data_IF_055878181828
#
_entry.id   IF_055878181828
#
_cell.length_a   1.000
_cell.length_b   1.000
_cell.length_c   1.000
_cell.angle_alpha   90.00
_cell.angle_beta   90.00
_cell.angle_gamma   90.00
#
_symmetry.space_group_name_H-M   'P 1'
#
loop_
_entity.id
_entity.type
_entity.pdbx_description
1 polymer ?
#
# COMPACT_ATOMS: atom_id res chain seq x y z
N UNK A 1 -5.26 1.74 -11.15
CA UNK A 1 -5.99 2.71 -12.15
C UNK A 1 -6.15 1.96 -13.33
N UNK A 2 -7.22 1.59 -14.06
CA UNK A 2 -7.17 1.23 -15.19
C UNK A 2 -7.22 2.53 -16.64
N UNK A 3 -6.65 2.08 -17.65
CA UNK A 3 -6.48 3.57 -18.74
C UNK A 3 -7.94 4.29 -18.84
N UNK A 4 -8.15 5.52 -19.25
CA UNK A 4 -9.18 6.48 -19.07
C UNK A 4 -9.39 7.10 -20.78
N UNK A 5 -9.99 7.69 -21.39
CA UNK A 5 -10.63 8.38 -22.14
C UNK A 5 -11.02 9.43 -21.85
N UNK A 6 -10.14 10.81 -21.61
CA UNK A 6 -10.95 11.96 -21.15
C UNK A 6 -11.12 13.06 -22.75
N UNK A 7 -12.11 14.07 -22.47
CA UNK A 7 -11.78 14.90 -23.21
C UNK A 7 -11.69 16.57 -22.79
N UNK A 8 -10.44 17.02 -23.72
CA UNK A 8 -10.17 18.63 -23.26
C UNK A 8 -10.46 19.82 -24.52
N UNK A 9 -11.18 20.00 -24.42
CA UNK A 9 -11.64 21.23 -25.20
C UNK A 9 -11.91 20.15 -26.99
N UNK A 10 -10.99 20.18 -27.96
CA UNK A 10 -10.40 19.64 -29.19
C UNK A 10 -9.62 18.56 -29.13
N UNK A 11 -8.60 18.18 -27.58
CA UNK A 11 -8.22 16.70 -27.60
C UNK A 11 -8.93 15.66 -27.02
N UNK A 12 -8.43 14.58 -27.25
CA UNK A 12 -8.87 13.42 -26.01
C UNK A 12 -7.71 12.67 -25.48
N UNK A 13 -7.50 12.74 -24.24
CA UNK A 13 -6.40 12.36 -23.51
C UNK A 13 -6.58 11.08 -22.86
N UNK A 14 -5.65 10.38 -23.42
CA UNK A 14 -5.86 8.78 -22.74
C UNK A 14 -5.03 9.15 -21.20
N UNK A 15 -5.54 9.19 -20.22
CA UNK A 15 -4.74 9.20 -18.77
C UNK A 15 -4.60 7.54 -18.77
N UNK A 16 -3.22 7.30 -18.94
CA UNK A 16 -2.47 6.27 -18.57
C UNK A 16 -1.52 6.43 -16.77
N UNK A 17 -1.69 5.24 -16.32
CA UNK A 17 -1.66 5.12 -14.72
C UNK A 17 -0.15 5.52 -14.58
N UNK A 18 -0.03 6.19 -13.41
CA UNK A 18 2.06 6.77 -13.52
C UNK A 18 2.71 4.81 -13.67
N UNK A 19 2.27 3.65 -13.09
CA UNK A 19 2.68 2.14 -12.98
C UNK A 19 3.05 1.96 -14.44
N UNK A 20 2.31 1.93 -15.05
CA UNK A 20 1.65 1.55 -16.74
C UNK A 20 2.81 2.26 -17.47
N UNK A 21 2.87 3.68 -17.29
CA UNK A 21 3.93 4.39 -17.54
C UNK A 21 5.46 4.52 -17.64
N UNK A 22 5.83 3.76 -16.12
CA UNK A 22 7.12 3.74 -15.26
C UNK A 22 7.74 2.19 -16.28
N UNK A 23 7.00 1.92 -16.40
CA UNK A 23 7.13 0.08 -17.12
C UNK A 23 7.31 0.35 -18.29
N UNK A 24 6.38 0.92 -19.40
CA UNK A 24 6.29 0.96 -20.74
C UNK A 24 7.33 1.87 -21.13
N UNK A 25 7.70 2.59 -20.44
CA UNK A 25 9.32 3.75 -20.71
C UNK A 25 8.53 4.76 -21.35
N UNK A 26 7.43 5.19 -21.36
CA UNK A 26 5.97 6.30 -21.92
C UNK A 26 6.72 7.61 -21.42
N UNK A 27 7.22 8.56 -21.71
CA UNK A 27 7.40 10.06 -21.53
C UNK A 27 6.69 11.01 -22.14
N UNK A 28 6.76 12.41 -21.24
CA UNK A 28 6.36 13.80 -22.07
C UNK A 28 6.84 13.52 -23.48
N UNK A 29 6.58 14.22 -24.77
CA UNK A 29 7.28 14.43 -25.81
C UNK A 29 8.47 13.14 -26.74
N UNK A 30 7.25 11.61 -26.29
CA UNK A 30 7.70 11.05 -27.43
C UNK A 30 6.53 10.82 -28.55
N UNK A 31 7.39 10.73 -29.55
CA UNK A 31 6.42 10.18 -30.78
C UNK A 31 6.09 9.08 -30.79
N UNK A 32 4.88 8.86 -30.88
CA UNK A 32 3.70 7.69 -30.87
C UNK A 32 2.78 7.58 -31.84
N UNK A 33 3.03 6.02 -32.35
CA UNK A 33 2.10 5.94 -34.05
C UNK A 33 0.65 5.14 -33.08
N UNK A 34 -0.14 5.96 -33.63
CA UNK A 34 -1.46 5.26 -33.39
C UNK A 34 -2.16 4.55 -34.64
N UNK A 35 -3.05 3.17 -34.23
CA UNK A 35 -3.31 2.95 -35.09
C UNK A 35 -4.61 2.07 -34.58
N UNK A 36 -5.74 1.31 -34.71
CA UNK A 36 -6.43 1.39 -35.06
C UNK A 36 -7.63 0.09 -35.44
N UNK A 37 -7.96 -1.50 -35.04
CA UNK A 37 -8.68 -2.21 -35.17
C UNK A 37 -9.26 -2.67 -34.67
N UNK A 38 -10.84 -2.55 -35.25
CA UNK A 38 -11.79 -2.42 -34.56
C UNK A 38 -11.95 -1.72 -33.03
N UNK A 39 -11.99 -2.21 -31.55
CA UNK A 39 -12.37 -1.31 -30.65
C UNK A 39 -10.81 -1.11 -30.28
N UNK A 40 -9.85 -1.68 -30.95
CA UNK A 40 -8.86 -1.88 -30.05
C UNK A 40 -7.44 -0.74 -30.70
N UNK A 41 -7.49 0.19 -29.81
CA UNK A 41 -6.15 1.63 -30.16
C UNK A 41 -4.90 1.23 -29.59
N UNK A 42 -3.98 0.87 -30.73
CA UNK A 42 -2.67 0.33 -30.59
C UNK A 42 -1.66 1.49 -30.53
N UNK A 43 -0.85 1.58 -29.72
CA UNK A 43 -0.04 2.61 -29.55
C UNK A 43 1.32 1.99 -29.72
N UNK A 44 2.29 2.37 -30.49
CA UNK A 44 3.12 1.95 -30.89
C UNK A 44 4.98 3.07 -30.76
N UNK A 45 5.62 2.93 -30.09
CA UNK A 45 6.76 4.07 -30.21
C UNK A 45 7.96 3.50 -30.89
N UNK A 46 8.29 4.48 -32.32
CA UNK A 46 9.46 3.48 -33.09
C UNK A 46 10.62 3.05 -32.52
N UNK A 47 11.55 2.30 -32.55
CA UNK A 47 12.48 1.84 -32.09
C UNK A 47 12.67 1.57 -31.05
N UNK A 48 11.41 1.38 -30.18
CA UNK A 48 11.22 0.58 -28.71
C UNK A 48 10.23 -0.28 -28.84
N UNK A 49 10.84 -1.40 -28.31
CA UNK A 49 9.78 -2.75 -27.53
C UNK A 49 9.65 -2.60 -25.76
N UNK A 50 8.15 -2.26 -26.30
CA UNK A 50 7.45 -2.72 -24.95
C UNK A 50 7.55 -4.06 -24.27
N UNK A 51 8.24 -3.73 -23.02
CA UNK A 51 8.29 -5.47 -22.79
C UNK A 51 7.03 -5.80 -22.23
N UNK A 52 6.69 -7.44 -21.98
CA UNK A 52 5.11 -7.26 -21.46
C UNK A 52 4.81 -6.30 -19.93
N UNK A 53 3.56 -5.87 -20.37
CA UNK A 53 2.94 -5.47 -18.78
C UNK A 53 2.83 -7.32 -18.83
N UNK A 54 4.02 -7.16 -17.58
CA UNK A 54 3.94 -8.04 -16.48
C UNK A 54 2.55 -7.33 -16.09
N UNK A 55 1.83 -8.18 -15.59
CA UNK A 55 0.39 -7.79 -14.44
C UNK A 55 1.21 -7.29 -13.26
N UNK A 56 1.44 -6.37 -12.83
CA UNK A 56 2.12 -5.40 -11.73
C UNK A 56 1.08 -5.75 -11.01
N UNK A 57 1.30 -6.91 -10.86
CA UNK A 57 0.39 -7.61 -9.17
C UNK A 57 0.39 -6.92 -8.21
N UNK A 58 -0.64 -5.67 -7.66
CA UNK A 58 -0.06 -4.55 -6.65
C UNK A 58 -0.11 -5.53 -5.47
N UNK A 59 1.25 -5.55 -4.85
CA UNK A 59 1.53 -5.62 -3.71
C UNK A 59 1.48 -5.06 -2.41
N UNK A 60 0.61 -5.83 -1.58
CA UNK A 60 0.83 -4.92 -0.13
C UNK A 60 1.32 -5.75 0.71
N UNK A 61 2.91 -5.65 1.45
CA UNK A 61 3.25 -6.08 2.02
C UNK A 61 2.16 -6.28 3.81
N UNK A 62 2.42 -6.90 4.76
CA UNK A 62 2.02 -6.79 5.99
C UNK A 62 2.94 -6.85 7.15
N UNK A 63 3.58 -6.58 8.18
CA UNK A 63 4.73 -6.72 8.68
C UNK A 63 4.40 -6.19 10.26
N UNK A 64 4.50 -6.75 11.25
CA UNK A 64 4.75 -6.58 12.38
C UNK A 64 6.23 -6.94 13.38
N UNK A 65 6.09 -5.77 14.04
CA UNK A 65 7.48 -5.66 15.46
C UNK A 65 8.08 -6.27 16.59
N UNK A 66 6.61 -7.09 16.98
CA UNK A 66 6.67 -7.78 18.59
C UNK A 66 7.75 -8.90 17.70
N UNK A 67 8.67 -9.12 18.94
CA UNK A 67 9.98 -10.08 19.07
C UNK A 67 11.09 -9.29 18.02
N UNK A 68 11.02 -8.68 17.53
CA UNK A 68 12.52 -8.30 16.22
C UNK A 68 13.10 -7.00 16.82
N UNK A 69 14.31 -7.02 15.92
CA UNK A 69 14.94 -5.68 16.31
C UNK A 69 14.52 -4.65 15.41
N UNK A 70 15.12 -3.82 15.32
CA UNK A 70 15.28 -2.69 14.42
C UNK A 70 15.37 -3.05 13.08
N UNK A 71 16.62 -3.90 13.65
CA UNK A 71 18.02 -3.92 12.29
C UNK A 71 17.18 -5.50 11.34
N UNK A 72 17.04 -6.18 12.28
CA UNK A 72 16.17 -7.27 11.63
C UNK A 72 14.44 -6.99 11.02
N UNK A 73 14.23 -5.65 11.23
CA UNK A 73 13.21 -5.39 11.21
C UNK A 73 13.40 -4.46 9.53
N UNK A 74 13.89 -3.87 9.61
CA UNK A 74 14.41 -3.25 8.56
C UNK A 74 15.44 -4.23 7.41
N UNK A 75 16.13 -5.21 8.04
CA UNK A 75 16.72 -6.19 6.91
C UNK A 75 15.56 -7.10 5.82
N UNK A 76 14.41 -7.43 6.68
CA UNK A 76 13.25 -7.61 6.09
C UNK A 76 12.51 -7.06 5.22
N UNK A 77 12.42 -5.39 5.42
CA UNK A 77 11.76 -5.00 4.50
C UNK A 77 12.69 -4.76 3.32
N UNK A 78 14.09 -4.55 3.58
CA UNK A 78 15.17 -4.37 2.13
C UNK A 78 14.84 -5.82 1.26
N UNK A 79 14.76 -7.19 1.99
CA UNK A 79 15.21 -8.02 1.05
C UNK A 79 13.50 -8.43 0.51
N UNK A 80 12.24 -7.88 0.64
CA UNK A 80 11.35 -8.07 -0.20
C UNK A 80 10.85 -6.58 -0.52
N UNK A 81 11.86 -5.75 -0.50
CA UNK A 81 12.11 -4.74 -1.52
C UNK A 81 11.00 -3.67 -1.35
N UNK A 82 10.58 -3.55 0.02
CA UNK A 82 9.84 -2.43 0.88
C UNK A 82 10.47 -1.22 0.26
N UNK A 83 10.02 -0.04 0.08
CA UNK A 83 10.26 1.19 0.27
C UNK A 83 9.17 2.19 1.26
N UNK A 84 8.40 1.83 1.91
CA UNK A 84 7.23 2.67 1.94
C UNK A 84 6.85 1.67 3.53
N UNK A 85 6.88 2.47 4.48
CA UNK A 85 6.17 1.67 6.01
C UNK A 85 4.95 2.70 5.91
N UNK A 86 3.86 2.02 6.13
CA UNK A 86 2.10 2.79 6.19
C UNK A 86 2.09 1.89 8.06
N UNK A 87 2.10 3.19 8.64
CA UNK A 87 1.89 2.80 10.37
C UNK A 87 0.40 3.07 10.52
N UNK A 88 -0.08 1.93 10.68
CA UNK A 88 -1.34 1.92 10.91
C UNK A 88 -1.64 1.83 12.74
N UNK A 89 -1.21 2.24 13.38
CA UNK A 89 -0.62 2.24 15.03
C UNK A 89 -1.87 4.10 15.24
N UNK A 90 -2.89 3.49 15.86
CA UNK A 90 -3.79 4.62 16.16
C UNK A 90 -2.61 5.76 17.44
N UNK A 91 -1.82 4.91 18.16
CA UNK A 91 -0.59 5.65 18.84
C UNK A 91 0.75 5.04 18.23
N UNK A 92 0.87 5.81 17.88
CA UNK A 92 3.03 4.98 17.45
C UNK A 92 3.86 5.61 18.76
N UNK A 93 3.22 5.16 19.97
CA UNK A 93 4.23 5.23 20.79
C UNK A 93 4.35 3.36 21.32
N UNK A 94 5.81 3.26 21.52
CA UNK A 94 6.36 1.61 21.80
C UNK A 94 7.21 1.67 23.44
N UNK A 95 6.72 0.91 24.05
CA UNK A 95 7.99 0.31 24.86
C UNK A 95 9.29 0.41 24.48
N UNK A 96 9.46 -0.71 22.97
CA UNK A 96 10.57 -1.48 22.11
C UNK A 96 11.11 -0.28 21.86
N UNK A 97 12.32 -0.16 22.09
CA UNK A 97 13.78 0.82 21.61
C UNK A 97 13.94 0.37 20.53
N UNK A 98 13.94 2.05 19.36
CA UNK A 98 13.68 1.66 18.15
C UNK A 98 12.44 1.87 17.36
N UNK A 99 11.60 1.46 18.12
CA UNK A 99 9.94 1.51 17.55
C UNK A 99 8.88 2.24 17.94
N UNK A 100 9.55 3.45 18.48
CA UNK A 100 9.04 4.55 18.91
C UNK A 100 9.01 5.85 17.38
N UNK A 101 8.01 6.79 17.32
CA UNK A 101 7.88 7.27 16.27
C UNK A 101 9.21 7.63 15.48
N UNK A 102 9.80 8.82 16.21
CA UNK A 102 10.86 9.18 15.90
C UNK A 102 12.24 8.37 15.73
N UNK A 103 12.55 7.48 16.68
CA UNK A 103 13.26 6.71 16.24
C UNK A 103 13.19 5.71 15.14
N UNK A 104 12.00 5.28 14.58
CA UNK A 104 12.01 4.28 13.58
C UNK A 104 11.70 5.05 12.20
N UNK A 105 11.15 6.21 12.43
CA UNK A 105 11.22 7.37 11.19
C UNK A 105 12.85 7.28 10.53
N UNK A 106 13.84 8.03 12.02
CA UNK A 106 15.10 7.89 11.99
C UNK A 106 15.65 6.91 10.49
N UNK A 107 15.42 5.67 11.59
CA UNK A 107 16.56 4.43 11.29
C UNK A 107 15.66 3.98 10.07
N UNK A 108 14.33 4.21 9.41
CA UNK A 108 14.22 3.75 8.02
C UNK A 108 14.34 5.03 7.20
N UNK A 109 14.64 6.41 7.22
CA UNK A 109 14.90 7.44 6.41
C UNK A 109 16.71 6.95 5.94
N UNK A 110 17.62 6.46 7.19
CA UNK A 110 19.04 5.66 6.97
C UNK A 110 19.04 4.83 5.24
N UNK A 111 17.76 4.01 5.26
CA UNK A 111 17.89 3.10 4.53
C UNK A 111 17.24 3.47 3.33
N UNK A 112 16.56 4.82 3.14
CA UNK A 112 15.42 5.22 2.16
C UNK A 112 14.04 4.56 1.96
N UNK A 113 13.56 4.08 3.18
CA UNK A 113 12.30 4.01 3.44
C UNK A 113 11.82 4.91 4.14
N UNK A 114 10.66 5.72 3.27
CA UNK A 114 9.43 6.04 3.42
C UNK A 114 8.60 5.82 4.81
N UNK A 115 8.30 6.84 5.94
CA UNK A 115 7.51 6.47 6.86
C UNK A 115 6.44 7.93 6.87
N UNK A 116 5.00 6.77 6.87
CA UNK A 116 3.85 7.18 6.46
C UNK A 116 2.59 6.84 8.15
N UNK A 117 2.32 7.42 9.29
CA UNK A 117 1.70 7.53 9.81
C UNK A 117 0.31 7.67 9.52
N UNK A 118 -0.52 6.92 9.30
CA UNK A 118 -2.45 6.81 9.17
C UNK A 118 -3.04 6.49 10.64
N UNK A 119 -3.06 7.45 11.57
CA UNK A 119 -3.76 7.16 12.70
C UNK A 119 -5.16 7.01 12.99
N UNK A 120 -5.80 7.05 12.07
CA UNK A 120 -7.17 6.33 11.75
C UNK A 120 -7.16 4.55 11.31
N UNK A 121 -6.59 4.72 11.08
CA UNK A 121 -6.72 3.36 9.97
C UNK A 121 -6.26 1.86 11.66
N UNK A 122 -5.70 2.77 12.39
CA UNK A 122 -5.63 1.88 14.06
C UNK A 122 -6.52 1.62 14.33
N UNK A 123 -6.72 0.14 15.12
CA UNK A 123 -7.83 -0.31 16.11
C UNK A 123 -7.72 0.55 17.10
N UNK A 124 -9.44 1.43 17.07
CA UNK A 124 -9.75 2.23 18.21
C UNK A 124 -9.36 2.01 19.88
N UNK A 125 -9.34 2.94 20.52
CA UNK A 125 -9.15 2.36 22.46
C UNK A 125 -10.32 1.38 22.73
N UNK A 126 -11.33 1.83 22.68
CA UNK A 126 -12.47 0.74 22.85
C UNK A 126 -12.57 -0.36 22.03
N UNK A 127 -12.44 -0.71 21.11
CA UNK A 127 -12.30 -1.89 20.56
C UNK A 127 -11.52 -2.73 20.43
N UNK A 128 -10.19 -2.12 21.13
CA UNK A 128 -9.23 -2.72 21.31
C UNK A 128 -8.92 -3.15 22.90
N UNK A 129 -9.25 -2.17 23.56
CA UNK A 129 -9.41 -2.82 25.35
C UNK A 129 -10.61 -4.09 25.70
N UNK A 130 -11.24 -3.76 24.63
CA UNK A 130 -12.53 -4.80 24.95
C UNK A 130 -11.82 -6.44 24.34
N UNK A 131 -11.30 -6.38 23.34
CA UNK A 131 -10.45 -7.69 22.54
C UNK A 131 -9.14 -8.00 23.95
N UNK A 132 -8.42 -7.34 24.46
CA UNK A 132 -7.74 -7.60 25.38
C UNK A 132 -8.19 -7.71 27.04
N UNK A 133 -9.18 -7.44 26.94
CA UNK A 133 -9.81 -7.89 28.63
C UNK A 133 -10.50 -9.09 28.22
N UNK A 134 -10.61 -10.13 27.29
CA UNK A 134 -10.51 -11.55 27.14
C UNK A 134 -12.32 -11.85 26.09
N UNK A 135 -11.95 -10.07 25.29
CA UNK A 135 -13.38 -10.25 24.49
C UNK A 135 -13.21 -11.38 23.00
N UNK A 136 -13.97 -11.87 22.59
CA UNK A 136 -14.49 -12.05 21.55
C UNK A 136 -13.19 -11.88 20.09
N UNK A 137 -12.54 -12.58 19.60
CA UNK A 137 -11.85 -12.23 18.34
C UNK A 137 -12.48 -12.18 17.36
N UNK A 138 -13.76 -12.72 16.99
CA UNK A 138 -14.76 -12.40 16.46
C UNK A 138 -15.67 -11.24 16.31
N UNK A 139 -15.83 -10.07 17.03
CA UNK A 139 -16.76 -9.25 17.83
C UNK A 139 -15.52 -8.47 17.20
N UNK A 140 -14.15 -8.23 17.92
CA UNK A 140 -13.04 -7.46 17.37
C UNK A 140 -13.38 -7.21 15.85
N UNK A 141 -12.54 -8.34 15.13
CA UNK A 141 -12.51 -7.78 13.63
C UNK A 141 -14.34 -7.29 13.02
N UNK A 142 -14.88 -8.06 13.57
CA UNK A 142 -16.48 -7.36 13.26
C UNK A 142 -16.79 -5.61 13.20
N UNK A 143 -16.53 -5.24 14.78
CA UNK A 143 -16.19 -3.81 15.11
C UNK A 143 -15.34 -3.23 14.33
N UNK A 144 -13.87 -3.91 13.98
CA UNK A 144 -12.83 -3.16 13.80
C UNK A 144 -13.39 -3.02 12.03
N UNK A 145 -13.88 -3.76 11.15
CA UNK A 145 -14.17 -4.29 10.23
C UNK A 145 -15.80 -2.83 9.83
N UNK A 146 -16.40 -3.01 11.00
CA UNK A 146 -17.15 -1.99 10.87
C UNK A 146 -16.77 -0.25 10.70
N UNK A 147 -15.69 -0.07 11.72
CA UNK A 147 -14.97 1.25 12.11
C UNK A 147 -14.09 1.70 10.58
N UNK A 148 -13.42 0.44 9.96
CA UNK A 148 -13.04 0.99 8.70
C UNK A 148 -13.52 1.38 7.55
N UNK A 149 -14.80 0.39 7.70
CA UNK A 149 -15.57 0.67 6.33
C UNK A 149 -16.85 2.49 6.51
N UNK A 150 -16.54 3.02 7.41
CA UNK A 150 -16.87 4.28 8.41
C UNK A 150 -16.07 5.48 8.05
N UNK A 151 -14.75 5.03 7.43
CA UNK A 151 -13.63 5.80 7.28
C UNK A 151 -13.28 5.99 5.91
N UNK A 152 -13.96 5.33 4.87
CA UNK A 152 -13.36 5.87 2.98
C UNK A 152 -12.62 6.49 2.61
N UNK A 153 -12.48 7.33 2.94
CA UNK A 153 -11.72 8.32 2.66
C UNK A 153 -9.92 8.39 3.10
N UNK A 154 -10.10 7.76 4.08
CA UNK A 154 -8.48 6.86 4.58
C UNK A 154 -8.37 5.80 4.17
N UNK A 155 -9.28 4.98 3.68
CA UNK A 155 -9.22 3.64 3.12
C UNK A 155 -8.70 4.13 1.38
N UNK A 156 -9.23 4.76 0.99
CA UNK A 156 -8.59 5.64 -0.58
C UNK A 156 -7.22 6.14 -0.43
N UNK A 157 -6.78 7.05 0.32
CA UNK A 157 -5.70 7.69 0.89
C UNK A 157 -4.45 6.04 0.98
N UNK A 158 -4.81 5.34 1.76
CA UNK A 158 -4.09 3.58 2.02
C UNK A 158 -4.08 3.39 0.70
N UNK A 159 -5.13 3.88 0.04
CA UNK A 159 -4.93 2.84 -1.55
C UNK A 159 -3.83 3.84 -2.11
N UNK A 160 -3.72 4.80 -2.28
CA UNK A 160 -3.38 5.91 -2.73
C UNK A 160 -1.91 5.39 -2.79
N UNK A 161 -1.30 5.92 -1.18
CA UNK A 161 -0.33 5.17 -0.99
C UNK A 161 0.66 3.85 -1.22
N UNK A 162 -0.03 3.06 -1.16
CA UNK A 162 -0.30 1.51 -1.71
C UNK A 162 0.31 1.39 -3.53
N UNK A 163 0.01 2.29 -3.94
CA UNK A 163 0.22 2.55 -5.10
C UNK A 163 1.26 3.31 -6.18
N UNK A 164 1.98 4.00 -5.57
CA UNK A 164 2.96 4.96 -5.67
C UNK A 164 4.03 4.26 -5.06
N UNK A 165 4.09 3.33 -4.23
CA UNK A 165 5.68 2.40 -3.84
C UNK A 165 4.86 1.10 -3.23
N UNK A 166 6.01 0.74 -3.12
CA UNK A 166 5.82 -1.10 -2.53
C UNK A 166 6.20 -0.94 -1.06
N UNK A 167 4.92 -1.38 -0.09
CA UNK A 167 4.26 -0.52 0.78
C UNK A 167 4.17 -1.92 1.91
N UNK A 168 4.23 -1.90 3.13
CA UNK A 168 4.14 -2.73 4.09
C UNK A 168 3.06 -1.63 5.43
N UNK A 169 1.84 -2.60 5.54
CA UNK A 169 1.28 -2.31 6.54
C UNK A 169 1.68 -2.79 7.96
N UNK A 170 1.86 -1.76 9.02
CA UNK A 170 3.07 -2.20 10.17
C UNK A 170 1.83 -1.69 11.00
N UNK A 171 1.83 -2.81 11.87
CA UNK A 171 1.59 -2.85 13.57
C UNK A 171 2.61 -3.08 14.34
N UNK A 172 2.01 -3.46 15.99
CA UNK A 172 2.90 -4.42 16.82
C UNK A 172 2.81 -6.01 16.91
N UNK A 173 1.91 -6.52 16.77
CA UNK A 173 2.13 -8.02 16.94
C UNK A 173 2.48 -8.67 15.54
N UNK A 174 3.07 -9.37 16.01
CA UNK A 174 4.04 -10.38 15.31
C UNK A 174 3.34 -10.97 13.91
N UNK A 175 2.22 -11.77 14.26
CA UNK A 175 1.04 -12.27 13.35
C UNK A 175 0.26 -11.45 13.08
N UNK A 176 -0.04 -11.35 11.77
CA UNK A 176 -1.28 -10.24 11.38
C UNK A 176 -3.04 -11.24 11.60
N UNK A 177 -2.37 -12.07 11.95
CA UNK A 177 -3.96 -13.21 12.01
C UNK A 177 -4.65 -12.73 13.26
N UNK A 178 -3.91 -12.27 14.16
CA UNK A 178 -4.72 -11.24 15.53
C UNK A 178 -4.51 -10.05 15.52
N UNK A 179 -4.43 -9.33 14.24
CA UNK A 179 -4.20 -8.23 14.45
C UNK A 179 -5.51 -7.26 13.34
N UNK A 180 -5.47 -6.03 13.61
CA UNK A 180 -6.20 -5.22 12.93
C UNK A 180 -5.55 -4.78 11.33
N UNK A 181 -4.52 -5.21 11.10
CA UNK A 181 -4.07 -4.73 9.72
C UNK A 181 -4.61 -5.93 8.65
N UNK A 182 -4.66 -6.84 9.32
CA UNK A 182 -5.47 -8.28 8.46
C UNK A 182 -6.61 -7.63 8.11
N UNK A 183 -7.58 -6.77 8.21
CA UNK A 183 -8.61 -6.62 7.76
C UNK A 183 -8.60 -4.91 6.77
N UNK A 184 -7.20 -4.48 6.89
CA UNK A 184 -6.85 -3.46 5.61
C UNK A 184 -6.22 -4.00 4.50
N UNK A 185 -5.38 -5.56 4.87
CA UNK A 185 -5.00 -5.55 3.92
C UNK A 185 -5.98 -7.03 3.02
N UNK A 186 -7.07 -7.06 3.46
CA UNK A 186 -8.08 -7.61 3.10
C UNK A 186 -9.04 -6.91 2.24
N UNK A 187 -9.01 -5.54 2.68
CA UNK A 187 -9.57 -4.12 2.20
C UNK A 187 -9.07 -4.23 0.72
N UNK A 188 -7.59 -4.09 0.21
CA UNK A 188 -6.73 -3.96 -0.56
C UNK A 188 -6.38 -5.17 -1.54
N UNK A 189 -6.72 -6.17 -0.32
CA UNK A 189 -7.07 -7.55 -1.73
C UNK A 189 -8.33 -7.33 -2.44
N UNK A 190 -9.25 -6.65 -1.83
CA UNK A 190 -10.40 -6.79 -3.05
C UNK A 190 -10.22 -5.39 -3.86
N UNK A 191 -9.45 -4.56 -3.65
CA UNK A 191 -8.85 -3.61 -4.71
C UNK A 191 -7.18 -4.16 -5.72
N UNK A 192 -7.44 -5.57 -5.80
CA UNK A 192 -6.66 -6.39 -6.57
C UNK A 192 -5.37 -6.05 -5.87
N UNK A 193 -4.73 -6.36 -4.89
CA UNK A 193 -3.92 -6.55 -3.92
C UNK A 193 -3.41 -7.74 -3.73
N UNK A 194 -2.44 -8.29 -3.93
CA UNK A 194 -1.83 -9.76 -3.25
C UNK A 194 -1.31 -8.67 -2.00
N UNK A 195 -1.24 -9.59 -1.43
CA UNK A 195 -1.52 -9.49 0.60
C UNK A 195 -0.75 -10.36 0.52
N UNK A 196 1.37 -9.95 1.25
CA UNK A 196 2.26 -10.61 1.73
C UNK A 196 2.39 -10.81 2.90
N UNK A 197 2.20 -11.78 3.63
CA UNK A 197 2.59 -11.83 5.18
C UNK A 197 4.25 -11.40 5.70
N UNK A 198 5.04 -10.96 6.39
CA UNK A 198 6.56 -10.62 6.31
C UNK A 198 6.95 -11.50 7.62
#
# INVERSE_FOLDING_TARGET
MSPKLTQNGSSLQLIIPKNVCQVSGLRAGDNLNIASDGDVISLTKPGFKFSPLEECEKKIFTIGYEGRTPEKFIMKLKNNGVHQIIDVRERPISRKKGFSKSALMQCLKEEGIEYIHMPLLGSPSDIRHEYKDGGSEILFFERYRAYASSIPDEIELLDQYASDAPSALMCFEQSHVHCHRKVLAEMLAKKGYKVMNL
#
